data_IF_413282379154
#
_entry.id   IF_413282379154
#
_cell.length_a   1.000
_cell.length_b   1.000
_cell.length_c   1.000
_cell.angle_alpha   90.00
_cell.angle_beta   90.00
_cell.angle_gamma   90.00
#
_symmetry.space_group_name_H-M   'P 1'
#
loop_
_entity.id
_entity.type
_entity.pdbx_description
1 polymer ?
#
# COMPACT_ATOMS: atom_id res chain seq x y z
N UNK A 1 10.68 2.51 -11.50
CA UNK A 1 11.18 4.18 -10.90
C UNK A 1 11.30 4.01 -9.86
N UNK A 2 12.34 5.15 -9.38
CA UNK A 2 13.11 5.82 -8.11
C UNK A 2 13.34 7.37 -8.62
N UNK A 3 13.77 7.92 -7.77
CA UNK A 3 13.97 9.17 -7.64
C UNK A 3 15.64 9.33 -7.02
N UNK A 4 16.75 9.25 -7.41
CA UNK A 4 18.27 10.08 -6.41
C UNK A 4 17.47 11.78 -6.34
N UNK A 5 17.63 12.05 -5.53
CA UNK A 5 17.84 13.59 -5.03
C UNK A 5 18.82 13.75 -4.30
N UNK A 6 18.79 15.61 -4.19
CA UNK A 6 19.50 16.50 -3.14
C UNK A 6 21.41 15.78 -3.79
N UNK A 7 21.51 15.73 -4.99
CA UNK A 7 23.17 15.53 -5.66
C UNK A 7 23.80 16.92 -5.88
N UNK A 8 25.05 17.33 -5.37
CA UNK A 8 25.77 18.15 -5.87
C UNK A 8 25.15 18.88 -7.64
N UNK A 9 24.66 20.03 -7.84
CA UNK A 9 24.25 20.41 -9.10
C UNK A 9 25.39 20.53 -10.33
N UNK A 10 25.06 19.85 -11.18
CA UNK A 10 25.98 19.68 -12.20
C UNK A 10 25.11 20.10 -13.83
N UNK A 11 25.58 20.81 -13.84
CA UNK A 11 25.02 21.34 -15.53
C UNK A 11 23.77 21.83 -15.10
N UNK A 12 23.40 22.55 -14.12
CA UNK A 12 21.77 22.54 -13.74
C UNK A 12 21.43 21.71 -12.87
N UNK A 13 21.13 20.18 -13.06
CA UNK A 13 20.78 18.87 -12.93
C UNK A 13 21.08 18.82 -11.63
N UNK A 14 20.44 18.51 -10.61
CA UNK A 14 20.70 17.64 -8.94
C UNK A 14 19.76 16.47 -8.71
N UNK A 15 19.01 15.74 -9.56
CA UNK A 15 18.26 14.90 -9.22
C UNK A 15 18.50 13.60 -10.57
N UNK A 16 18.33 12.24 -10.37
CA UNK A 16 18.05 11.10 -11.26
C UNK A 16 16.76 10.68 -11.26
N UNK A 17 16.45 10.38 -12.32
CA UNK A 17 15.28 9.45 -12.18
C UNK A 17 15.58 8.08 -12.75
N UNK A 18 15.86 7.20 -12.43
CA UNK A 18 16.14 5.94 -12.27
C UNK A 18 14.73 4.63 -12.67
N UNK A 19 14.81 4.30 -13.81
CA UNK A 19 13.74 3.00 -14.69
C UNK A 19 14.80 1.62 -14.43
N UNK A 20 14.09 1.34 -13.59
CA UNK A 20 14.85 -0.35 -13.72
C UNK A 20 13.36 -1.34 -14.54
N UNK A 21 14.50 -1.93 -15.27
CA UNK A 21 13.33 -3.21 -16.32
C UNK A 21 13.61 -4.60 -14.97
N UNK A 22 12.59 -4.92 -15.10
CA UNK A 22 12.06 -5.91 -14.45
C UNK A 22 12.94 -7.19 -14.28
N UNK A 23 13.04 -7.42 -15.54
CA UNK A 23 13.84 -8.98 -16.05
C UNK A 23 15.26 -8.96 -15.78
N UNK A 24 16.29 -8.02 -16.81
CA UNK A 24 17.11 -7.73 -16.75
C UNK A 24 18.13 -7.04 -15.93
N UNK A 25 17.14 -6.21 -14.75
CA UNK A 25 17.65 -5.28 -13.69
C UNK A 25 18.59 -4.03 -14.62
N UNK A 26 18.50 -4.04 -16.08
CA UNK A 26 18.97 -3.23 -16.44
C UNK A 26 18.45 -1.47 -16.13
N UNK A 27 19.06 -0.81 -15.84
CA UNK A 27 18.73 1.03 -15.82
C UNK A 27 18.71 1.94 -16.24
N UNK A 28 18.05 2.88 -16.64
CA UNK A 28 18.40 4.22 -17.39
C UNK A 28 18.29 5.14 -16.40
N UNK A 29 19.17 5.68 -16.14
CA UNK A 29 19.61 6.94 -15.22
C UNK A 29 19.07 8.01 -16.58
N UNK A 30 18.22 8.78 -15.85
CA UNK A 30 17.93 9.94 -16.63
C UNK A 30 18.09 11.06 -15.92
N UNK A 31 18.85 12.11 -15.95
CA UNK A 31 19.12 13.77 -15.42
C UNK A 31 17.62 14.56 -14.90
N UNK A 32 17.61 15.07 -14.03
CA UNK A 32 16.36 16.07 -13.70
C UNK A 32 16.75 17.32 -13.04
N UNK A 33 16.24 18.17 -13.30
CA UNK A 33 16.68 19.46 -13.07
C UNK A 33 15.37 19.63 -11.19
N UNK A 34 15.60 19.44 -10.35
CA UNK A 34 14.41 19.89 -9.21
C UNK A 34 13.92 21.59 -8.90
N UNK A 35 12.84 21.60 -8.67
CA UNK A 35 11.66 21.12 -8.85
C UNK A 35 11.58 20.29 -9.79
N UNK A 36 10.89 18.92 -10.02
CA UNK A 36 10.46 18.69 -11.49
C UNK A 36 8.73 18.10 -10.75
N UNK A 37 8.10 18.48 -12.12
CA UNK A 37 6.59 17.83 -11.88
C UNK A 37 6.15 16.66 -12.54
N UNK A 38 5.60 16.23 -12.38
CA UNK A 38 4.48 14.85 -13.18
C UNK A 38 4.82 14.96 -14.88
N UNK A 39 4.49 16.72 -15.15
CA UNK A 39 4.81 16.56 -16.60
C UNK A 39 6.03 16.60 -16.93
N UNK A 40 7.30 16.99 -16.63
CA UNK A 40 8.64 16.99 -16.75
C UNK A 40 8.88 15.67 -16.74
N UNK A 41 8.22 14.82 -15.61
CA UNK A 41 8.97 13.30 -15.48
C UNK A 41 8.31 12.54 -16.81
N UNK A 42 7.23 12.40 -16.91
CA UNK A 42 6.32 12.10 -18.30
C UNK A 42 6.92 11.78 -19.36
N UNK A 43 6.97 13.48 -20.19
CA UNK A 43 8.27 13.70 -21.40
C UNK A 43 9.29 13.10 -21.03
N UNK A 44 10.05 12.94 -19.85
CA UNK A 44 11.77 12.85 -19.67
C UNK A 44 11.12 11.02 -19.70
N UNK A 45 10.43 10.25 -19.49
CA UNK A 45 10.09 9.04 -19.72
C UNK A 45 9.51 8.64 -20.81
N UNK A 46 9.18 9.38 -21.86
CA UNK A 46 8.78 9.19 -22.98
C UNK A 46 9.75 9.13 -23.82
N UNK A 47 10.58 10.00 -23.54
CA UNK A 47 12.01 10.43 -24.27
C UNK A 47 13.21 9.65 -24.21
N UNK A 48 12.86 9.13 -23.32
CA UNK A 48 14.21 8.15 -22.95
C UNK A 48 14.25 6.86 -22.76
N UNK A 49 12.73 6.28 -21.88
CA UNK A 49 12.44 5.02 -22.07
C UNK A 49 11.29 4.25 -22.98
N UNK A 50 10.27 4.85 -23.33
CA UNK A 50 9.07 4.72 -24.01
C UNK A 50 9.50 4.03 -25.70
N UNK A 51 10.15 5.51 -25.78
CA UNK A 51 10.95 4.66 -27.56
C UNK A 51 11.49 3.75 -27.52
N UNK A 52 12.01 3.00 -26.60
CA UNK A 52 12.54 1.64 -26.57
C UNK A 52 11.72 0.39 -26.26
N UNK A 53 10.42 0.81 -26.49
CA UNK A 53 9.86 -0.20 -26.32
C UNK A 53 8.46 -0.48 -27.46
N UNK A 54 8.66 0.66 -28.21
CA UNK A 54 7.41 0.58 -29.35
C UNK A 54 7.18 -0.44 -29.98
N UNK A 55 8.32 -1.31 -30.12
CA UNK A 55 8.27 -2.48 -30.94
C UNK A 55 7.12 -3.61 -30.07
N UNK A 56 7.71 -3.59 -28.76
CA UNK A 56 6.90 -4.37 -27.51
C UNK A 56 5.64 -4.20 -27.73
N UNK A 57 5.17 -3.01 -27.24
CA UNK A 57 4.04 -2.60 -27.64
C UNK A 57 2.93 -3.03 -28.57
N UNK A 58 3.25 -2.43 -29.85
CA UNK A 58 2.54 -2.64 -31.04
C UNK A 58 2.56 -3.91 -31.37
N UNK A 59 3.41 -4.98 -30.89
CA UNK A 59 3.30 -6.79 -31.68
C UNK A 59 2.36 -7.22 -29.92
N UNK A 60 1.91 -6.45 -28.42
CA UNK A 60 1.12 -6.93 -28.42
C UNK A 60 -0.85 -7.25 -28.10
N UNK A 61 -0.78 -8.12 -28.16
CA UNK A 61 -2.54 -8.16 -28.53
C UNK A 61 -3.40 -7.29 -27.94
N UNK A 62 -4.25 -6.28 -28.33
CA UNK A 62 -5.47 -5.17 -27.84
C UNK A 62 -6.59 -5.45 -27.61
N UNK A 63 -6.84 -5.39 -26.66
CA UNK A 63 -8.18 -5.99 -25.95
C UNK A 63 -9.14 -5.57 -27.08
N UNK A 64 -9.43 -4.17 -27.20
CA UNK A 64 -10.33 -3.36 -28.20
C UNK A 64 -10.33 -3.85 -29.52
N UNK A 65 -9.14 -4.06 -30.06
CA UNK A 65 -8.77 -4.11 -31.47
C UNK A 65 -9.08 -5.49 -31.64
N UNK A 66 -9.04 -6.67 -30.62
CA UNK A 66 -8.90 -7.86 -31.10
C UNK A 66 -7.92 -8.51 -31.36
N UNK A 67 -6.82 -7.59 -32.24
CA UNK A 67 -5.91 -7.94 -33.47
C UNK A 67 -4.75 -7.33 -32.59
N UNK A 68 -3.40 -7.01 -32.98
CA UNK A 68 -2.04 -6.54 -32.40
C UNK A 68 -2.54 -5.10 -32.97
N UNK A 69 -2.10 -4.01 -32.90
CA UNK A 69 -1.82 -2.91 -33.60
C UNK A 69 -0.54 -2.77 -34.55
N UNK A 70 0.43 -3.51 -34.61
CA UNK A 70 0.61 -4.19 -35.78
C UNK A 70 0.47 -4.73 -36.68
N UNK A 71 -0.88 -5.70 -36.90
CA UNK A 71 -1.38 -6.62 -37.51
C UNK A 71 -2.11 -5.04 -38.38
N UNK A 72 -2.67 -4.11 -37.45
CA UNK A 72 -3.95 -3.04 -37.62
C UNK A 72 -3.09 -2.43 -38.85
N UNK A 73 -1.77 -1.85 -38.20
CA UNK A 73 -0.75 -1.16 -39.41
C UNK A 73 -0.57 -1.86 -40.52
N UNK A 74 -0.35 -3.16 -40.87
CA UNK A 74 0.76 -3.85 -41.56
C UNK A 74 -0.05 -4.45 -42.61
N UNK A 75 -1.10 -4.90 -42.05
CA UNK A 75 -1.99 -6.04 -42.33
C UNK A 75 -1.47 -7.77 -42.39
N UNK A 76 -0.44 -7.68 -41.41
CA UNK A 76 0.62 -9.31 -41.47
C UNK A 76 0.56 -9.13 -39.68
N UNK A 77 0.80 -10.48 -39.44
CA UNK A 77 1.02 -10.88 -37.95
C UNK A 77 2.48 -10.70 -37.67
N UNK A 78 2.81 -9.73 -36.77
CA UNK A 78 4.15 -9.07 -35.95
C UNK A 78 5.27 -10.66 -36.35
N UNK A 79 6.60 -10.39 -36.94
CA UNK A 79 7.33 -11.35 -36.19
C UNK A 79 7.66 -12.16 -35.47
N UNK A 80 7.79 -13.43 -35.51
CA UNK A 80 7.60 -14.28 -34.57
C UNK A 80 9.07 -14.12 -33.72
N UNK A 81 9.32 -13.70 -32.73
CA UNK A 81 10.55 -13.89 -32.05
C UNK A 81 10.64 -15.41 -31.72
N UNK A 82 11.14 -15.88 -32.25
CA UNK A 82 11.57 -17.62 -32.59
C UNK A 82 12.74 -17.45 -31.62
N UNK A 83 13.08 -18.47 -30.55
CA UNK A 83 14.64 -18.72 -30.36
C UNK A 83 15.37 -18.66 -31.22
N UNK A 84 16.43 -18.39 -30.76
CA UNK A 84 17.98 -19.17 -31.83
C UNK A 84 18.57 -19.66 -31.89
N UNK A 85 18.30 -20.81 -33.19
CA UNK A 85 18.91 -21.97 -33.65
C UNK A 85 20.43 -21.45 -34.14
N UNK A 86 20.95 -22.47 -33.14
CA UNK A 86 22.41 -22.57 -33.69
C UNK A 86 22.77 -22.84 -34.97
N UNK A 87 23.73 -21.77 -35.74
CA UNK A 87 23.68 -21.74 -37.09
C UNK A 87 22.62 -20.74 -38.26
N UNK A 88 21.89 -20.35 -37.55
CA UNK A 88 21.28 -19.27 -38.10
C UNK A 88 21.77 -17.91 -38.60
N UNK A 89 22.83 -17.44 -38.12
CA UNK A 89 24.05 -16.75 -38.55
C UNK A 89 24.90 -17.35 -39.76
N UNK A 90 25.52 -16.49 -40.60
CA UNK A 90 26.47 -17.25 -41.55
C UNK A 90 27.77 -16.45 -40.55
N UNK A 91 27.78 -15.63 -39.18
CA UNK A 91 28.82 -14.90 -38.75
C UNK A 91 28.83 -15.85 -37.27
N UNK A 92 30.21 -16.79 -37.20
CA UNK A 92 30.19 -17.15 -36.46
C UNK A 92 30.32 -16.75 -34.58
N UNK A 93 30.90 -15.26 -34.78
CA UNK A 93 30.54 -13.75 -34.00
C UNK A 93 29.46 -13.86 -33.26
N UNK A 94 28.81 -13.98 -34.23
CA UNK A 94 27.35 -13.57 -34.09
C UNK A 94 26.37 -14.76 -33.46
N UNK A 95 26.53 -15.90 -33.82
CA UNK A 95 25.87 -17.55 -33.87
C UNK A 95 26.40 -17.57 -32.00
N UNK A 96 27.60 -17.07 -31.78
CA UNK A 96 27.98 -17.30 -30.16
C UNK A 96 26.97 -16.64 -29.59
N UNK A 97 27.18 -15.00 -29.48
CA UNK A 97 26.89 -14.32 -29.22
C UNK A 97 25.06 -13.98 -28.61
N UNK A 98 24.17 -14.54 -29.55
CA UNK A 98 22.92 -15.10 -29.79
C UNK A 98 22.52 -16.37 -28.91
N UNK A 99 23.36 -16.91 -28.81
CA UNK A 99 23.59 -18.56 -28.33
C UNK A 99 23.35 -18.31 -27.05
N UNK A 100 24.48 -17.09 -26.33
CA UNK A 100 24.76 -16.84 -24.85
C UNK A 100 23.75 -16.15 -24.36
N UNK A 101 23.34 -15.00 -25.46
CA UNK A 101 22.31 -14.58 -24.60
C UNK A 101 20.70 -15.07 -24.40
N UNK A 102 20.44 -16.46 -25.42
CA UNK A 102 19.20 -16.88 -25.44
C UNK A 102 19.89 -18.15 -23.72
N UNK A 103 21.17 -18.85 -23.76
CA UNK A 103 21.35 -19.30 -21.92
C UNK A 103 20.99 -18.33 -21.21
N UNK A 104 21.46 -16.63 -21.41
CA UNK A 104 21.56 -15.95 -20.47
C UNK A 104 19.66 -15.67 -19.60
N UNK A 105 18.82 -15.83 -20.47
CA UNK A 105 17.27 -15.23 -20.77
C UNK A 105 16.85 -16.22 -20.49
N UNK A 106 17.29 -17.63 -20.30
CA UNK A 106 16.64 -18.57 -20.01
C UNK A 106 16.92 -18.88 -17.85
N UNK A 107 18.17 -18.94 -18.05
CA UNK A 107 18.89 -18.84 -16.65
C UNK A 107 17.71 -17.68 -15.80
N UNK A 108 17.64 -16.74 -16.59
CA UNK A 108 17.54 -15.43 -15.73
C UNK A 108 15.92 -15.43 -15.20
N UNK A 109 15.18 -16.46 -16.21
CA UNK A 109 13.48 -16.46 -15.82
C UNK A 109 13.86 -17.34 -15.04
N UNK A 110 14.44 -18.22 -15.48
CA UNK A 110 14.00 -19.59 -13.85
C UNK A 110 14.68 -18.90 -12.42
N UNK A 111 15.76 -18.20 -12.29
CA UNK A 111 16.09 -17.31 -11.30
C UNK A 111 14.81 -16.54 -10.88
N UNK A 112 14.10 -15.62 -12.16
CA UNK A 112 12.78 -14.87 -11.38
C UNK A 112 11.99 -15.74 -10.96
N UNK A 113 11.42 -16.82 -11.47
CA UNK A 113 10.50 -17.69 -10.96
C UNK A 113 11.22 -18.43 -9.56
N UNK A 114 12.16 -19.04 -9.71
CA UNK A 114 12.71 -19.04 -7.67
C UNK A 114 12.89 -18.38 -7.04
N UNK A 115 12.91 -17.46 -7.43
CA UNK A 115 12.71 -15.88 -6.37
C UNK A 115 11.22 -15.21 -6.13
N UNK A 116 10.41 -15.73 -7.23
CA UNK A 116 9.00 -15.45 -7.13
C UNK A 116 8.35 -16.23 -5.85
N UNK A 117 8.47 -17.65 -6.49
CA UNK A 117 8.50 -18.70 -5.60
C UNK A 117 9.02 -18.91 -3.97
N UNK A 118 10.13 -18.40 -3.54
CA UNK A 118 10.74 -18.22 -2.20
C UNK A 118 9.40 -16.90 -1.36
N UNK A 119 9.28 -16.11 -2.39
CA UNK A 119 8.87 -14.79 -1.93
C UNK A 119 7.10 -15.18 -1.28
N UNK A 120 6.53 -16.03 -2.19
CA UNK A 120 4.99 -16.65 -2.22
C UNK A 120 5.10 -17.69 -0.79
N UNK A 121 6.41 -18.23 -0.52
CA UNK A 121 6.53 -19.27 0.42
C UNK A 121 6.56 -18.27 1.60
N UNK A 122 7.37 -17.81 1.62
CA UNK A 122 7.41 -16.60 2.80
C UNK A 122 6.90 -15.59 3.43
N UNK A 123 6.00 -15.45 2.57
CA UNK A 123 4.99 -14.31 2.79
C UNK A 123 3.64 -15.20 3.45
N UNK A 124 3.17 -16.56 2.60
CA UNK A 124 2.48 -17.66 3.06
C UNK A 124 2.59 -18.19 4.56
N UNK A 125 3.66 -18.27 4.87
CA UNK A 125 4.37 -19.00 5.79
C UNK A 125 3.99 -18.64 6.93
N UNK A 126 3.12 -17.10 7.48
CA UNK A 126 2.51 -16.49 8.67
C UNK A 126 1.15 -16.25 8.13
N UNK A 127 0.68 -16.92 6.99
CA UNK A 127 -0.97 -16.59 6.79
C UNK A 127 -1.68 -17.71 7.26
N UNK A 128 -2.29 -17.36 8.34
CA UNK A 128 -2.83 -18.09 8.47
C UNK A 128 -4.77 -18.07 7.77
N UNK A 129 -5.52 -19.13 7.54
CA UNK A 129 -6.67 -19.28 6.81
C UNK A 129 -7.67 -18.74 8.44
N UNK A 130 -8.43 -17.88 7.88
CA UNK A 130 -9.42 -17.41 9.07
C UNK A 130 -10.47 -17.84 8.40
N UNK A 131 -11.59 -18.46 9.28
CA UNK A 131 -13.05 -18.37 8.73
C UNK A 131 -14.04 -17.72 9.85
N UNK A 132 -15.21 -17.13 9.59
CA UNK A 132 -16.18 -16.18 10.50
C UNK A 132 -17.36 -16.84 10.16
N UNK A 133 -18.58 -16.97 11.33
CA UNK A 133 -19.99 -17.08 10.91
C UNK A 133 -20.63 -15.68 10.91
N UNK A 134 -21.75 -15.73 10.01
CA UNK A 134 -22.52 -14.56 10.28
C UNK A 134 -23.20 -14.95 11.81
N UNK A 135 -23.11 -13.58 12.04
CA UNK A 135 -23.17 -13.51 13.51
C UNK A 135 -22.51 -13.67 14.96
N UNK A 136 -21.02 -13.65 14.37
CA UNK A 136 -20.08 -13.48 15.60
C UNK A 136 -19.63 -12.33 15.64
N UNK A 137 -19.14 -12.18 16.49
CA UNK A 137 -18.62 -10.51 16.86
C UNK A 137 -17.03 -10.41 17.02
N UNK A 138 -16.11 -9.71 16.14
CA UNK A 138 -15.22 -9.53 15.43
C UNK A 138 -14.31 -8.10 16.28
N UNK A 139 -13.30 -8.33 16.32
CA UNK A 139 -12.38 -7.07 16.62
C UNK A 139 -12.14 -6.62 15.05
N UNK A 140 -11.98 -5.41 14.77
CA UNK A 140 -11.55 -4.96 13.02
C UNK A 140 -10.36 -3.73 13.80
N UNK A 141 -9.19 -4.47 12.68
CA UNK A 141 -7.78 -3.76 12.92
C UNK A 141 -8.34 -2.32 11.99
N UNK A 142 -7.94 -1.02 12.83
CA UNK A 142 -8.19 0.22 12.29
C UNK A 142 -6.59 0.48 12.03
N UNK A 143 -6.76 1.77 11.36
CA UNK A 143 -5.14 2.45 11.08
C UNK A 143 -5.36 3.54 11.75
N UNK A 144 -4.67 4.07 12.75
CA UNK A 144 -5.46 5.37 13.93
C UNK A 144 -4.99 6.31 13.24
N UNK A 145 -4.55 6.58 12.18
CA UNK A 145 -4.16 8.12 11.18
C UNK A 145 -5.36 8.34 10.43
N UNK A 146 -5.83 7.66 10.18
CA UNK A 146 -6.84 7.44 8.51
C UNK A 146 -8.59 7.21 9.12
N UNK A 147 -8.39 6.39 10.01
CA UNK A 147 -9.70 5.94 10.37
C UNK A 147 -10.70 6.45 12.21
N UNK A 148 -10.46 7.82 12.27
CA UNK A 148 -11.16 8.17 13.28
C UNK A 148 -12.46 8.29 13.38
N UNK A 149 -13.21 8.74 12.65
CA UNK A 149 -14.93 8.70 12.48
C UNK A 149 -14.94 7.38 12.78
N UNK A 150 -14.76 6.08 13.07
CA UNK A 150 -15.47 4.92 13.44
C UNK A 150 -14.97 5.18 15.26
N UNK A 151 -13.72 5.22 15.41
CA UNK A 151 -13.56 5.36 17.21
C UNK A 151 -12.56 6.57 16.90
N UNK A 152 -12.82 7.77 18.07
CA UNK A 152 -11.78 8.74 18.28
C UNK A 152 -10.53 8.41 19.08
N UNK A 153 -10.00 9.48 19.06
CA UNK A 153 -8.83 9.28 20.23
C UNK A 153 -7.66 10.24 20.52
N UNK A 154 -7.21 10.80 21.71
CA UNK A 154 -6.66 11.84 21.65
C UNK A 154 -4.80 11.56 21.70
N UNK A 155 -4.40 10.38 21.72
CA UNK A 155 -3.01 9.73 21.74
C UNK A 155 -2.99 8.80 20.47
N UNK A 156 -2.66 8.57 19.32
CA UNK A 156 -2.67 7.57 18.37
C UNK A 156 -1.71 6.65 18.66
N UNK A 157 -0.74 7.06 18.80
CA UNK A 157 0.68 6.28 18.95
C UNK A 157 0.72 4.85 20.04
N UNK A 158 0.03 5.59 21.03
CA UNK A 158 -0.50 4.09 22.08
C UNK A 158 -1.42 3.73 21.62
N UNK A 159 -2.15 3.62 20.76
CA UNK A 159 -3.73 3.25 20.65
C UNK A 159 -4.03 2.06 20.72
N UNK A 160 -5.25 1.04 20.84
CA UNK A 160 -5.21 -0.18 20.89
C UNK A 160 -5.18 -0.86 19.35
N UNK A 161 -4.72 -1.69 18.67
CA UNK A 161 -4.31 -1.77 17.59
C UNK A 161 -6.03 -2.90 16.73
N UNK A 162 -6.87 -3.28 17.72
CA UNK A 162 -7.48 -4.07 17.18
C UNK A 162 -9.00 -3.38 17.82
N UNK A 163 -10.05 -2.91 17.63
CA UNK A 163 -11.46 -2.29 18.16
C UNK A 163 -12.65 -2.96 17.94
N UNK A 164 -13.35 -2.53 18.80
CA UNK A 164 -14.78 -3.31 19.32
C UNK A 164 -14.99 -4.53 19.13
N UNK A 165 -15.83 -5.50 19.83
CA UNK A 165 -16.96 -6.94 19.38
C UNK A 165 -17.61 -6.04 18.35
N UNK A 166 -17.31 -5.60 16.98
CA UNK A 166 -18.43 -5.78 15.84
C UNK A 166 -19.03 -7.38 15.63
N UNK A 167 -20.61 -6.80 15.39
CA UNK A 167 -21.04 -7.98 14.49
C UNK A 167 -20.76 -8.25 13.63
N UNK A 168 -20.80 -9.86 12.66
CA UNK A 168 -20.51 -9.92 11.18
C UNK A 168 -22.39 -9.94 11.01
N UNK A 169 -22.22 -9.01 10.00
CA UNK A 169 -23.80 -9.01 9.27
C UNK A 169 -24.10 -10.02 7.72
N UNK A 170 -22.78 -10.27 7.09
CA UNK A 170 -23.06 -11.01 6.19
C UNK A 170 -21.36 -11.36 5.70
N UNK A 171 -21.58 -12.73 5.25
CA UNK A 171 -20.03 -13.03 4.63
C UNK A 171 -20.18 -12.44 2.98
N UNK A 172 -19.70 -11.80 2.36
CA UNK A 172 -19.67 -11.47 1.13
C UNK A 172 -18.81 -11.95 0.09
N UNK A 173 -17.91 -12.77 0.64
CA UNK A 173 -16.94 -13.31 -0.36
C UNK A 173 -16.12 -14.52 0.54
N UNK A 174 -15.37 -15.47 -0.12
CA UNK A 174 -14.19 -16.24 0.67
C UNK A 174 -13.67 -15.29 1.92
N UNK A 175 -12.66 -14.18 1.66
CA UNK A 175 -11.83 -13.22 2.17
C UNK A 175 -12.55 -11.85 2.55
N UNK A 176 -14.20 -11.60 2.66
CA UNK A 176 -14.74 -10.49 3.03
C UNK A 176 -15.85 -10.72 3.83
N UNK A 177 -16.19 -9.54 4.62
CA UNK A 177 -17.01 -9.86 5.55
C UNK A 177 -17.76 -8.17 5.79
N UNK A 178 -18.89 -8.45 6.28
CA UNK A 178 -20.05 -6.99 6.31
C UNK A 178 -19.88 -6.78 7.52
N UNK A 179 -19.17 -5.82 8.65
CA UNK A 179 -19.32 -5.48 9.55
C UNK A 179 -20.90 -4.85 10.16
N UNK A 180 -21.42 -5.14 11.25
CA UNK A 180 -22.14 -4.11 11.81
C UNK A 180 -21.27 -2.63 12.55
N UNK A 181 -21.08 -1.52 12.02
CA UNK A 181 -20.27 -0.44 12.14
C UNK A 181 -21.32 0.54 12.94
N UNK A 182 -20.88 1.22 13.67
CA UNK A 182 -21.79 2.65 14.66
C UNK A 182 -22.24 3.88 13.50
N UNK A 183 -23.46 3.94 13.88
CA UNK A 183 -24.20 5.22 12.99
C UNK A 183 -23.14 6.16 12.79
N UNK A 184 -22.59 6.38 11.23
CA UNK A 184 -21.87 7.96 11.03
C UNK A 184 -20.52 7.40 11.09
N UNK A 185 -20.15 6.13 11.08
CA UNK A 185 -18.77 6.29 10.60
C UNK A 185 -18.44 6.20 8.89
N UNK A 186 -17.48 6.43 8.42
CA UNK A 186 -17.39 7.16 7.15
C UNK A 186 -16.52 6.25 6.48
N UNK A 187 -16.21 5.01 6.65
CA UNK A 187 -15.66 3.97 6.20
C UNK A 187 -16.73 3.04 5.57
N UNK A 188 -16.10 2.05 4.49
CA UNK A 188 -16.79 0.80 4.00
C UNK A 188 -16.95 0.03 5.24
N UNK A 189 -18.17 -0.50 5.01
CA UNK A 189 -18.37 -1.79 6.25
C UNK A 189 -17.86 -2.83 6.21
N UNK A 190 -17.36 -3.29 4.92
CA UNK A 190 -16.34 -4.24 4.32
C UNK A 190 -15.08 -4.55 4.59
N UNK A 191 -14.91 -5.76 5.39
CA UNK A 191 -13.37 -5.68 5.29
C UNK A 191 -12.65 -6.88 5.12
N UNK A 192 -11.12 -6.97 4.42
CA UNK A 192 -10.81 -7.99 4.29
C UNK A 192 -10.67 -9.06 5.86
N UNK A 193 -10.74 -10.42 5.34
CA UNK A 193 -10.44 -11.11 6.76
C UNK A 193 -9.30 -11.12 7.97
N UNK A 194 -8.32 -10.28 7.32
CA UNK A 194 -6.86 -10.68 8.08
C UNK A 194 -7.10 -9.38 8.54
N UNK A 195 -8.16 -8.93 8.42
CA UNK A 195 -8.25 -7.75 9.49
C UNK A 195 -8.91 -7.71 10.63
N UNK A 196 -9.62 -8.90 10.70
CA UNK A 196 -10.23 -9.48 11.57
C UNK A 196 -9.73 -10.33 12.56
N UNK A 197 -10.09 -10.19 13.89
CA UNK A 197 -10.25 -11.35 15.19
C UNK A 197 -11.29 -11.46 15.98
N UNK A 198 -11.48 -12.93 15.92
CA UNK A 198 -12.59 -13.71 16.65
C UNK A 198 -12.69 -12.89 18.19
N UNK A 199 -13.52 -12.42 18.90
CA UNK A 199 -13.86 -11.92 19.39
C UNK A 199 -13.95 -13.07 20.86
N UNK A 200 -13.09 -13.94 21.75
CA UNK A 200 -13.89 -13.94 23.07
C UNK A 200 -13.89 -13.35 24.39
N UNK A 201 -15.27 -13.67 24.57
CA UNK A 201 -15.47 -12.72 25.89
C UNK A 201 -16.95 -12.55 26.25
N UNK A 202 -17.54 -12.18 27.17
CA UNK A 202 -18.77 -11.62 27.23
C UNK A 202 -18.86 -10.80 26.49
N UNK A 203 -20.57 -10.14 25.05
CA UNK A 203 -20.16 -9.20 24.30
C UNK A 203 -20.63 -8.24 25.24
N UNK A 204 -20.00 -7.06 25.48
CA UNK A 204 -20.36 -5.63 26.11
C UNK A 204 -22.15 -5.31 25.41
N UNK A 205 -22.86 -5.12 26.44
CA UNK A 205 -24.33 -4.72 25.92
C UNK A 205 -24.42 -3.62 25.42
N UNK A 206 -23.30 -2.42 25.47
CA UNK A 206 -23.18 -1.06 24.33
C UNK A 206 -21.61 -1.67 24.06
N UNK A 207 -22.13 -1.11 22.56
CA UNK A 207 -20.55 -0.53 22.04
C UNK A 207 -20.64 0.40 22.45
N UNK A 208 -19.06 0.81 22.56
CA UNK A 208 -18.52 2.22 23.11
C UNK A 208 -18.91 3.31 22.58
N UNK A 209 -19.49 3.93 22.76
CA UNK A 209 -20.01 5.60 21.92
C UNK A 209 -19.27 6.07 21.24
N UNK A 210 -19.49 6.22 19.60
CA UNK A 210 -18.49 6.93 18.65
C UNK A 210 -18.94 8.34 19.02
N UNK A 211 -18.00 9.07 19.52
CA UNK A 211 -18.04 10.27 19.50
C UNK A 211 -17.28 10.63 18.30
N UNK A 212 -17.97 11.58 16.91
CA UNK A 212 -17.92 12.06 15.89
C UNK A 212 -17.77 13.67 15.65
N UNK A 213 -17.72 14.05 16.77
CA UNK A 213 -18.06 15.22 17.55
C UNK A 213 -16.55 15.47 17.99
N UNK A 214 -15.70 16.33 17.83
CA UNK A 214 -14.14 16.19 18.73
C UNK A 214 -14.21 17.16 20.11
N UNK A 215 -15.61 17.08 20.48
CA UNK A 215 -16.44 17.54 22.00
C UNK A 215 -16.31 16.63 22.98
N UNK A 216 -15.66 15.84 23.97
CA UNK A 216 -16.20 15.71 24.97
C UNK A 216 -17.17 17.24 25.36
N UNK A 217 -18.35 17.12 25.80
CA UNK A 217 -18.86 17.50 26.39
C UNK A 217 -18.84 17.13 28.11
N UNK A 218 -17.54 17.36 28.03
CA UNK A 218 -17.45 16.46 29.71
C UNK A 218 -17.89 17.07 30.94
N UNK A 219 -18.76 16.56 31.42
CA UNK A 219 -19.58 17.65 32.64
C UNK A 219 -18.45 16.94 34.03
N UNK A 220 -18.13 17.91 34.36
CA UNK A 220 -17.04 17.57 36.09
C UNK A 220 -17.91 17.21 36.51
N UNK A 221 -18.06 15.93 36.90
CA UNK A 221 -18.86 15.46 38.20
C UNK A 221 -17.75 16.12 39.94
N UNK A 222 -16.56 15.49 39.69
CA UNK A 222 -15.64 16.52 41.32
C UNK A 222 -14.52 16.91 40.98
N UNK A 223 -13.76 17.83 41.11
CA UNK A 223 -12.43 18.49 41.87
C UNK A 223 -12.22 18.06 42.54
N UNK A 224 -11.05 17.20 42.35
CA UNK A 224 -10.30 16.58 43.04
C UNK A 224 -9.33 17.01 44.02
N UNK A 225 -8.39 17.95 43.40
CA UNK A 225 -7.48 18.84 43.96
C UNK A 225 -6.84 19.97 43.33
N UNK A 226 -6.54 20.91 43.54
CA UNK A 226 -5.71 22.45 43.25
C UNK A 226 -4.36 22.55 43.55
N UNK A 227 -3.73 22.66 42.54
CA UNK A 227 -2.33 22.93 42.67
C UNK A 227 -1.95 24.49 42.22
N UNK A 228 -1.19 25.22 42.40
CA UNK A 228 -1.18 26.27 42.11
C UNK A 228 0.99 26.37 41.66
N UNK A 229 0.65 26.45 40.52
CA UNK A 229 2.20 26.50 39.61
C UNK A 229 2.48 27.73 39.07
N UNK A 230 3.61 27.78 39.77
CA UNK A 230 4.30 29.11 38.33
C UNK A 230 4.65 28.74 37.18
N UNK A 231 4.20 29.42 36.21
CA UNK A 231 5.17 29.11 34.92
C UNK A 231 5.53 30.51 34.32
N UNK A 232 6.64 30.80 34.05
CA UNK A 232 7.31 31.77 34.05
C UNK A 232 6.60 33.53 35.13
N UNK A 233 6.52 34.65 34.72
CA UNK A 233 5.79 35.01 35.87
C UNK A 233 4.37 35.47 36.20
N UNK A 234 4.03 34.22 36.04
CA UNK A 234 2.55 34.34 36.45
C UNK A 234 2.06 32.76 36.91
N UNK A 235 1.41 33.03 38.11
CA UNK A 235 0.60 32.12 38.82
C UNK A 235 -0.07 31.79 38.20
N UNK A 236 -0.46 30.38 37.71
CA UNK A 236 -1.60 29.32 37.61
C UNK A 236 -2.02 28.67 38.21
N UNK A 237 -3.34 28.41 38.66
CA UNK A 237 -3.82 27.35 39.15
C UNK A 237 -4.10 25.82 38.48
N UNK A 238 -3.81 24.98 38.73
CA UNK A 238 -4.14 23.75 37.82
C UNK A 238 -5.10 23.05 38.82
N UNK A 239 -6.34 22.21 38.27
CA UNK A 239 -7.20 21.82 38.54
C UNK A 239 -7.07 20.44 37.93
N UNK A 240 -7.42 19.35 39.12
CA UNK A 240 -7.36 17.65 38.72
C UNK A 240 -9.26 17.42 38.91
N UNK A 241 -9.88 16.98 37.91
CA UNK A 241 -11.35 16.74 37.50
C UNK A 241 -11.36 15.65 37.22
N UNK A 242 -12.56 14.85 38.13
CA UNK A 242 -13.22 13.65 37.61
C UNK A 242 -14.11 13.94 36.76
N UNK A 243 -14.25 13.07 35.82
CA UNK A 243 -15.20 13.70 34.48
C UNK A 243 -16.01 12.69 34.62
N UNK A 244 -17.47 12.63 34.68
CA UNK A 244 -18.31 11.60 34.40
C UNK A 244 -18.15 10.60 33.31
N UNK A 245 -18.19 9.66 33.87
CA UNK A 245 -17.43 8.63 33.01
C UNK A 245 -16.24 8.28 32.94
N UNK A 246 -15.43 8.52 33.86
CA UNK A 246 -14.15 8.16 33.92
C UNK A 246 -13.69 7.69 35.05
N UNK A 247 -13.08 6.72 34.54
CA UNK A 247 -12.28 5.17 35.81
C UNK A 247 -11.31 6.44 36.30
N UNK A 248 -11.72 6.00 37.40
CA UNK A 248 -10.48 6.85 39.20
C UNK A 248 -9.00 6.88 38.71
N UNK A 249 -8.45 6.34 37.48
CA UNK A 249 -7.13 6.26 37.03
C UNK A 249 -7.00 7.27 36.18
N UNK A 250 -8.10 7.75 35.11
CA UNK A 250 -8.18 8.61 34.43
C UNK A 250 -8.54 10.09 34.56
N UNK A 251 -8.21 10.38 35.89
CA UNK A 251 -8.68 12.16 36.25
C UNK A 251 -7.76 12.32 36.15
N UNK A 252 -8.12 13.59 35.58
CA UNK A 252 -7.05 14.47 34.81
C UNK A 252 -7.15 16.13 35.49
#
# INVERSE_FOLDING_TARGET
>A
MDFIDGLPKFMGMDSIMVVVDRLSKYAHFIPLKHPYSASVVAHAYFDYVYKLHEFWYNTLYHSSLKVTPFEVLYGQPPPLHLPYLPGESKVDSVDRTLLDREEALQLIRMNLARAQNRMKQQANKRRSDREFKVGDYVYLKLQPYRQQSVMYRGNQKLAKKYYGPYKILRRIGAVAYKLELPPGSKIHHTFHVSMLKLHHGPIPDTLPPVDIEGAREAEPELVLARKTVKRGRISVTKVLVKWKDSLLEDVT
#
